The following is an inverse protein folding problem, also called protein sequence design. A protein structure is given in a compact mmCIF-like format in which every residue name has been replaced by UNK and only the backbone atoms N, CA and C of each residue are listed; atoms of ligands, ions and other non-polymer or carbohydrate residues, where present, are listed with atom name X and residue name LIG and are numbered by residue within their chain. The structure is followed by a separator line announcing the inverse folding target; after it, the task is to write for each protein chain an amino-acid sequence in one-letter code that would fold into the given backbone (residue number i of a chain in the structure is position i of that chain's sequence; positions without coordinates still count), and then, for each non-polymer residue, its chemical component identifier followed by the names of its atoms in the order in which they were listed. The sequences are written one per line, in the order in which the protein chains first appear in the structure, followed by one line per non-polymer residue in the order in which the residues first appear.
data_IF_254157670094
#
_entry.id   IF_254157670094
#
_cell.length_a   1.000
_cell.length_b   1.000
_cell.length_c   1.000
_cell.angle_alpha   90.00
_cell.angle_beta   90.00
_cell.angle_gamma   90.00
#
_symmetry.space_group_name_H-M   'P 1'
#
loop_
_entity.id
_entity.type
_entity.pdbx_description
1 polymer ?
#
# COMPACT_ATOMS: atom_id res chain seq x y z
N UNK A 1 -17.09 -27.65 37.37
CA UNK A 1 -16.18 -27.83 36.08
C UNK A 1 -17.04 -27.90 35.01
N UNK A 2 -17.55 -28.92 35.11
CA UNK A 2 -18.93 -28.51 33.60
C UNK A 2 -19.21 -27.58 33.01
N UNK A 3 -19.62 -26.17 34.20
CA UNK A 3 -20.25 -24.97 34.18
C UNK A 3 -19.59 -24.23 33.02
N UNK A 4 -18.07 -24.42 33.67
CA UNK A 4 -17.25 -23.77 33.14
C UNK A 4 -16.59 -23.71 31.43
N UNK A 5 -16.66 -25.24 30.97
CA UNK A 5 -16.67 -25.59 29.77
C UNK A 5 -17.65 -25.33 29.09
N UNK A 6 -18.80 -25.29 29.41
CA UNK A 6 -20.06 -24.78 28.78
C UNK A 6 -19.94 -23.25 28.46
N UNK A 7 -19.72 -22.41 29.05
CA UNK A 7 -19.99 -21.04 29.17
C UNK A 7 -18.69 -20.86 27.77
N UNK A 8 -17.65 -21.12 28.31
CA UNK A 8 -16.41 -20.76 26.76
C UNK A 8 -16.85 -21.06 25.85
N UNK A 9 -17.63 -22.32 26.23
CA UNK A 9 -18.19 -22.80 24.46
C UNK A 9 -18.82 -21.87 23.72
N UNK A 10 -20.08 -21.59 24.85
CA UNK A 10 -21.12 -20.48 24.52
C UNK A 10 -20.38 -19.06 24.14
N UNK A 11 -19.71 -18.91 24.70
CA UNK A 11 -19.08 -17.41 24.38
C UNK A 11 -18.03 -17.70 22.94
N UNK A 12 -17.30 -18.66 22.78
CA UNK A 12 -16.75 -18.61 21.14
C UNK A 12 -18.16 -19.14 20.14
N UNK A 13 -19.09 -19.50 20.11
CA UNK A 13 -20.28 -19.53 19.39
C UNK A 13 -20.77 -18.17 19.08
N UNK A 14 -20.83 -17.71 20.31
CA UNK A 14 -21.68 -16.11 20.12
C UNK A 14 -20.41 -14.96 19.28
N UNK A 15 -18.95 -15.17 19.52
CA UNK A 15 -17.87 -14.58 18.49
C UNK A 15 -18.24 -15.10 17.50
N UNK A 16 -18.10 -16.07 17.05
CA UNK A 16 -18.49 -16.61 15.67
C UNK A 16 -19.41 -16.18 14.97
N UNK A 17 -20.71 -16.16 15.65
CA UNK A 17 -22.01 -15.96 15.04
C UNK A 17 -21.78 -14.00 14.68
N UNK A 18 -21.44 -13.23 15.74
CA UNK A 18 -20.51 -12.08 15.50
C UNK A 18 -20.33 -11.72 13.86
N UNK A 19 -18.94 -12.54 13.90
CA UNK A 19 -18.29 -12.48 12.63
C UNK A 19 -18.94 -12.60 11.74
N UNK A 20 -19.51 -13.83 11.68
CA UNK A 20 -20.39 -14.23 10.40
C UNK A 20 -21.50 -13.28 10.01
N UNK A 21 -22.02 -12.51 10.80
CA UNK A 21 -23.07 -11.72 10.74
C UNK A 21 -22.50 -9.94 10.35
N UNK A 22 -21.54 -10.07 10.34
CA UNK A 22 -20.22 -8.79 10.36
C UNK A 22 -19.97 -9.05 8.86
N UNK A 23 -19.13 -10.02 8.61
CA UNK A 23 -18.86 -10.31 6.98
C UNK A 23 -19.98 -10.35 6.01
N UNK A 24 -21.25 -11.05 6.58
CA UNK A 24 -22.82 -11.10 5.76
C UNK A 24 -22.87 -9.21 5.50
N UNK A 25 -22.77 -8.59 6.47
CA UNK A 25 -23.69 -7.14 6.31
C UNK A 25 -22.13 -6.29 5.61
N UNK A 26 -21.22 -7.09 5.53
CA UNK A 26 -20.15 -6.17 4.47
C UNK A 26 -20.20 -6.67 3.23
N UNK A 27 -20.57 -7.67 3.01
CA UNK A 27 -20.55 -8.32 1.54
C UNK A 27 -21.99 -7.60 0.72
N UNK A 28 -23.06 -7.11 1.45
CA UNK A 28 -24.25 -6.81 1.11
C UNK A 28 -24.19 -5.18 0.60
N UNK A 29 -23.39 -4.60 1.23
CA UNK A 29 -23.21 -3.04 1.15
C UNK A 29 -22.18 -2.56 0.27
N UNK A 30 -21.37 -3.51 -0.09
CA UNK A 30 -19.35 -3.08 -0.70
C UNK A 30 -19.79 -3.48 -2.40
N UNK A 31 -20.96 -4.51 -2.57
CA UNK A 31 -21.19 -4.98 -4.10
C UNK A 31 -22.06 -4.31 -5.16
N UNK A 32 -22.38 -3.04 -4.32
CA UNK A 32 -22.97 -2.30 -5.62
C UNK A 32 -21.69 -1.12 -5.60
N UNK A 33 -20.94 -0.34 -4.67
CA UNK A 33 -20.73 1.08 -4.87
C UNK A 33 -19.30 0.90 -6.06
N UNK A 34 -18.60 -0.31 -5.83
CA UNK A 34 -17.15 -0.59 -6.68
C UNK A 34 -17.05 -0.96 -7.89
N UNK A 35 -18.34 -0.98 -8.68
CA UNK A 35 -18.28 -1.60 -10.00
C UNK A 35 -18.58 -0.66 -11.05
N UNK A 36 -17.76 0.81 -10.69
CA UNK A 36 -17.97 1.98 -11.64
C UNK A 36 -16.86 3.16 -11.87
N UNK A 37 -15.92 2.52 -11.51
CA UNK A 37 -14.71 3.53 -11.29
C UNK A 37 -13.62 2.86 -11.72
N UNK A 38 -12.93 1.69 -12.15
CA UNK A 38 -11.89 0.78 -12.22
C UNK A 38 -11.61 -0.33 -13.34
N UNK A 39 -12.98 0.34 -13.87
CA UNK A 39 -13.10 -1.01 -15.65
C UNK A 39 -12.39 -0.71 -16.71
N UNK A 40 -11.90 0.39 -16.87
CA UNK A 40 -10.91 1.04 -17.74
C UNK A 40 -9.75 0.36 -17.63
N UNK A 41 -9.23 -0.20 -16.58
CA UNK A 41 -7.76 -0.53 -16.51
C UNK A 41 -7.84 -1.82 -16.34
N UNK A 42 -9.03 -2.56 -15.52
CA UNK A 42 -9.14 -3.83 -15.55
C UNK A 42 -9.01 -4.98 -16.78
N UNK A 43 -10.12 -3.97 -17.63
CA UNK A 43 -10.14 -4.70 -19.02
C UNK A 43 -8.83 -4.14 -19.75
N UNK A 44 -8.15 -3.29 -19.58
CA UNK A 44 -6.59 -3.49 -20.35
C UNK A 44 -5.90 -4.50 -20.04
N UNK A 45 -6.28 -4.64 -18.39
CA UNK A 45 -5.13 -5.87 -18.11
C UNK A 45 -5.48 -7.40 -18.31
N UNK A 46 -6.67 -7.20 -18.85
CA UNK A 46 -7.33 -8.51 -18.89
C UNK A 46 -7.01 -8.83 -20.32
N UNK A 47 -7.24 -7.83 -20.88
CA UNK A 47 -7.08 -8.20 -22.66
C UNK A 47 -5.22 -8.70 -23.15
N UNK A 48 -4.42 -7.96 -21.83
CA UNK A 48 -3.05 -8.21 -22.16
C UNK A 48 -3.03 -10.01 -21.61
N UNK A 49 -3.80 -10.19 -20.52
CA UNK A 49 -3.22 -11.77 -19.96
C UNK A 49 -3.83 -12.72 -21.29
N UNK A 50 -5.16 -12.26 -21.69
CA UNK A 50 -5.60 -12.93 -22.93
C UNK A 50 -4.69 -13.49 -24.12
N UNK A 51 -3.79 -12.53 -24.15
CA UNK A 51 -3.09 -12.48 -25.46
C UNK A 51 -1.49 -12.86 -25.12
N UNK A 52 -1.10 -13.02 -23.68
CA UNK A 52 -0.09 -13.95 -23.24
C UNK A 52 -0.75 -15.01 -22.96
N UNK A 53 -1.57 -15.64 -22.79
CA UNK A 53 -2.26 -16.92 -22.64
C UNK A 53 -2.39 -17.37 -24.13
N UNK A 54 -2.52 -16.80 -25.14
CA UNK A 54 -2.81 -17.77 -26.27
C UNK A 54 -1.17 -17.88 -27.17
N UNK A 55 -0.60 -16.85 -27.13
CA UNK A 55 1.04 -17.05 -27.46
C UNK A 55 1.53 -18.36 -26.49
N UNK A 56 1.24 -18.09 -25.35
CA UNK A 56 1.91 -19.79 -24.88
C UNK A 56 1.37 -20.57 -24.60
N UNK A 57 -0.25 -20.56 -25.12
CA UNK A 57 -0.78 -21.68 -25.65
C UNK A 57 -1.62 -22.26 -24.39
N UNK A 58 -1.53 -21.62 -23.42
CA UNK A 58 -2.28 -22.53 -22.29
C UNK A 58 -2.49 -21.23 -21.30
N UNK A 59 -3.83 -21.21 -19.77
CA UNK A 59 -4.08 -20.24 -19.14
C UNK A 59 -3.65 -20.01 -18.21
N UNK A 60 -1.74 -19.69 -17.80
CA UNK A 60 -1.28 -19.51 -16.58
C UNK A 60 -0.85 -18.07 -16.40
N UNK A 61 -1.73 -17.03 -17.08
CA UNK A 61 -1.62 -15.66 -16.53
C UNK A 61 -2.89 -15.09 -16.14
N UNK A 62 -2.97 -14.51 -14.58
CA UNK A 62 -4.26 -14.33 -14.47
C UNK A 62 -4.61 -12.97 -13.10
N UNK A 63 -5.07 -12.51 -13.25
CA UNK A 63 -5.13 -11.09 -12.63
C UNK A 63 -5.51 -11.52 -10.79
N UNK A 64 -5.36 -11.00 -10.17
CA UNK A 64 -5.16 -11.54 -8.54
C UNK A 64 -6.66 -10.39 -7.81
N UNK A 65 -6.94 -10.62 -6.67
CA UNK A 65 -7.68 -9.60 -6.24
C UNK A 65 -7.62 -8.11 -5.68
N UNK A 66 -6.06 -8.07 -5.95
CA UNK A 66 -5.75 -6.76 -6.05
C UNK A 66 -4.98 -5.73 -7.50
N UNK A 67 -5.62 -6.54 -8.38
CA UNK A 67 -5.34 -5.82 -9.41
C UNK A 67 -4.16 -6.20 -10.54
N UNK A 68 -3.49 -7.43 -10.24
CA UNK A 68 -2.28 -7.85 -10.54
C UNK A 68 -2.00 -8.56 -10.92
N UNK A 69 -1.44 -8.57 -11.87
CA UNK A 69 -1.41 -9.63 -13.11
C UNK A 69 -0.33 -10.85 -12.44
N UNK A 70 -0.54 -12.15 -12.40
CA UNK A 70 0.66 -12.80 -11.79
C UNK A 70 0.37 -13.91 -12.75
N UNK A 71 1.42 -14.63 -12.78
CA UNK A 71 1.93 -15.77 -13.40
C UNK A 71 1.83 -17.04 -12.62
N UNK A 72 1.10 -18.10 -12.79
CA UNK A 72 0.66 -19.35 -11.81
C UNK A 72 1.67 -19.84 -11.43
N UNK A 73 2.53 -20.43 -12.20
CA UNK A 73 4.51 -20.61 -12.30
C UNK A 73 4.87 -19.94 -10.86
N UNK A 74 4.86 -18.76 -10.91
CA UNK A 74 5.31 -17.87 -10.26
C UNK A 74 5.41 -18.45 -9.18
N UNK A 75 4.05 -18.48 -9.09
CA UNK A 75 3.07 -18.58 -7.56
C UNK A 75 3.48 -19.67 -7.07
N UNK A 76 3.16 -20.96 -7.82
CA UNK A 76 3.52 -22.20 -7.62
C UNK A 76 4.81 -22.79 -7.55
N UNK A 77 5.89 -22.26 -7.91
CA UNK A 77 7.47 -22.12 -8.05
C UNK A 77 7.80 -21.72 -6.68
N UNK A 78 7.34 -20.43 -6.53
CA UNK A 78 7.62 -19.84 -4.93
C UNK A 78 7.56 -21.19 -3.54
N UNK A 79 6.53 -22.18 -4.13
CA UNK A 79 6.73 -23.07 -2.33
C UNK A 79 5.56 -22.60 -2.45
N UNK A 80 4.66 -23.47 -1.50
CA UNK A 80 3.10 -22.99 -0.74
C UNK A 80 3.60 -22.34 0.48
N UNK A 81 4.26 -21.65 1.10
CA UNK A 81 4.89 -20.71 2.04
C UNK A 81 6.25 -21.12 3.01
N UNK A 82 6.71 -21.77 1.80
CA UNK A 82 8.17 -22.87 1.86
C UNK A 82 8.99 -21.39 1.82
N UNK A 83 9.23 -21.22 2.99
CA UNK A 83 10.56 -20.06 3.54
C UNK A 83 11.73 -20.94 2.80
N UNK A 84 11.73 -20.45 1.55
CA UNK A 84 13.05 -20.87 1.26
C UNK A 84 14.25 -20.30 1.77
N UNK A 85 14.99 -21.42 2.39
CA UNK A 85 15.97 -20.56 2.74
C UNK A 85 17.30 -20.86 2.33
N UNK A 86 17.62 -19.34 2.17
CA UNK A 86 18.80 -18.99 1.67
C UNK A 86 19.80 -19.45 1.54
N UNK A 87 20.50 -19.66 0.06
CA UNK A 87 21.86 -20.31 -0.22
C UNK A 87 22.85 -19.72 1.03
N UNK A 88 23.23 -21.13 2.15
CA UNK A 88 24.89 -20.17 2.20
C UNK A 88 25.47 -20.04 1.85
N UNK A 89 26.14 -19.18 1.10
CA UNK A 89 27.38 -19.96 0.22
C UNK A 89 28.38 -20.34 1.05
N UNK A 90 28.24 -21.81 0.02
CA UNK A 90 30.11 -22.62 1.17
C UNK A 90 31.15 -22.08 0.11
N UNK A 91 31.87 -21.95 1.12
CA UNK A 91 33.34 -21.77 1.43
C UNK A 91 33.58 -22.86 1.85
N UNK A 92 34.21 -23.94 1.14
CA UNK A 92 34.43 -25.06 1.35
C UNK A 92 34.66 -25.65 2.71
N UNK A 93 34.15 -26.25 3.32
CA UNK A 93 34.79 -27.36 4.77
C UNK A 93 33.68 -28.39 4.49
N UNK A 94 34.77 -29.18 3.93
CA UNK A 94 34.14 -30.75 3.87
C UNK A 94 34.31 -31.40 5.90
N UNK A 95 32.93 -31.53 5.77
CA UNK A 95 32.48 -32.79 7.11
C UNK A 95 31.23 -32.70 6.85
N UNK A 96 30.53 -34.16 7.06
CA UNK A 96 30.11 -35.02 7.55
C UNK A 96 28.77 -34.46 8.78
N UNK A 97 27.80 -34.76 8.16
CA UNK A 97 26.31 -34.77 8.95
C UNK A 97 26.61 -34.73 10.30
N UNK A 98 26.64 -33.83 11.15
CA UNK A 98 26.04 -33.95 12.74
C UNK A 98 24.92 -32.80 13.30
N UNK A 99 23.68 -33.92 13.54
CA UNK A 99 22.27 -33.22 14.22
C UNK A 99 23.06 -31.93 15.21
N UNK A 100 22.71 -30.70 14.78
CA UNK A 100 23.27 -29.88 15.88
C UNK A 100 22.36 -29.66 17.20
N UNK A 101 22.99 -30.20 18.33
CA UNK A 101 22.52 -30.05 19.16
C UNK A 101 22.38 -28.35 19.99
N UNK A 102 21.61 -27.87 20.39
CA UNK A 102 21.05 -26.40 20.96
C UNK A 102 21.79 -26.68 21.83
N UNK A 103 23.17 -25.89 22.34
CA UNK A 103 23.85 -25.60 23.60
C UNK A 103 23.78 -24.21 23.97
N UNK A 104 22.79 -23.79 24.69
CA UNK A 104 23.03 -22.58 25.27
C UNK A 104 24.39 -22.95 25.98
N UNK A 105 24.96 -21.91 25.08
CA UNK A 105 26.60 -20.82 25.52
C UNK A 105 26.20 -19.40 25.51
N UNK A 106 26.02 -18.90 26.08
CA UNK A 106 26.50 -17.27 26.66
C UNK A 106 27.33 -16.81 25.82
N UNK A 107 27.11 -16.20 25.04
CA UNK A 107 27.98 -14.60 24.15
C UNK A 107 27.36 -13.41 23.74
N UNK A 108 27.82 -13.13 25.25
CA UNK A 108 27.40 -11.44 26.06
C UNK A 108 27.70 -10.40 25.54
N UNK A 109 28.87 -10.19 24.45
CA UNK A 109 29.43 -9.13 24.54
C UNK A 109 29.43 -8.61 22.48
N UNK A 110 30.01 -9.88 21.89
CA UNK A 110 30.00 -9.09 20.33
C UNK A 110 28.11 -9.05 19.67
N UNK A 111 27.35 -10.14 20.37
CA UNK A 111 25.82 -10.19 19.81
C UNK A 111 25.07 -8.43 20.24
N UNK A 112 25.97 -7.80 21.07
CA UNK A 112 25.39 -6.28 21.58
C UNK A 112 25.97 -5.74 20.43
N UNK A 113 27.08 -5.80 20.08
CA UNK A 113 27.97 -5.00 18.98
C UNK A 113 27.43 -4.81 17.84
N UNK A 114 26.72 -5.84 17.50
CA UNK A 114 26.25 -6.44 15.89
C UNK A 114 24.80 -5.36 15.84
N UNK A 115 24.13 -6.19 16.95
CA UNK A 115 22.49 -5.36 16.96
C UNK A 115 22.76 -3.98 16.87
N UNK A 116 23.58 -3.26 17.86
CA UNK A 116 23.87 -1.68 17.91
C UNK A 116 23.91 -1.13 16.55
N UNK A 117 24.92 -1.65 16.01
CA UNK A 117 25.13 -0.77 14.37
C UNK A 117 23.89 -1.59 13.68
N UNK A 118 23.19 -2.79 13.81
CA UNK A 118 22.19 -3.06 12.81
C UNK A 118 20.39 -1.50 13.44
N UNK A 119 20.84 -1.67 14.86
CA UNK A 119 19.30 -0.63 15.58
C UNK A 119 19.91 0.92 14.40
N UNK A 120 21.78 1.31 14.61
CA UNK A 120 21.80 2.64 14.43
C UNK A 120 21.77 2.37 12.53
N UNK A 121 21.50 1.35 11.78
CA UNK A 121 21.10 1.51 10.38
C UNK A 121 19.69 1.64 10.00
N UNK A 122 18.96 0.84 10.75
CA UNK A 122 17.40 1.11 11.19
C UNK A 122 16.96 2.56 10.93
N UNK A 123 17.71 2.92 12.18
CA UNK A 123 17.35 4.51 12.49
C UNK A 123 17.63 5.53 11.52
N UNK A 124 18.88 5.34 11.02
CA UNK A 124 19.10 6.34 9.76
C UNK A 124 18.22 6.21 8.68
N UNK A 125 18.00 5.07 8.37
CA UNK A 125 16.91 5.02 7.43
C UNK A 125 15.69 5.29 7.48
N UNK A 126 14.72 5.08 9.03
CA UNK A 126 14.14 5.79 9.24
C UNK A 126 13.80 7.47 8.88
N UNK A 127 14.89 8.03 10.12
CA UNK A 127 15.05 9.32 9.94
C UNK A 127 15.27 10.04 8.40
N UNK A 128 16.20 8.88 7.79
CA UNK A 128 15.96 9.56 6.44
C UNK A 128 14.64 9.82 5.46
N UNK A 129 13.79 8.90 5.75
CA UNK A 129 12.68 8.50 5.53
C UNK A 129 11.82 9.54 5.77
N UNK A 130 11.62 9.95 7.21
CA UNK A 130 10.53 10.93 7.97
C UNK A 130 11.55 12.51 7.37
N UNK A 131 13.04 12.37 7.17
CA UNK A 131 13.50 13.84 6.56
C UNK A 131 12.48 14.32 5.39
N UNK A 132 12.64 12.83 3.94
CA UNK A 132 12.10 12.89 2.98
C UNK A 132 10.43 13.49 2.90
N UNK A 133 9.51 12.87 3.66
CA UNK A 133 8.41 13.13 4.00
C UNK A 133 7.93 14.52 4.42
N UNK A 134 8.62 14.77 5.00
CA UNK A 134 8.79 16.58 5.99
C UNK A 134 9.02 17.42 4.37
N UNK A 135 10.17 17.24 3.60
CA UNK A 135 10.68 17.76 2.61
C UNK A 135 9.54 17.94 1.75
N UNK A 136 8.98 16.98 1.34
CA UNK A 136 7.53 16.42 0.03
C UNK A 136 6.39 17.20 0.84
N UNK A 137 6.20 17.28 1.83
CA UNK A 137 5.07 18.08 2.77
C UNK A 137 5.28 19.83 2.93
N UNK A 138 6.47 20.16 2.78
CA UNK A 138 6.84 21.56 3.08
C UNK A 138 6.96 22.14 1.65
N UNK A 139 7.12 21.45 0.51
CA UNK A 139 7.34 21.73 -0.71
C UNK A 139 6.23 21.95 -1.27
N UNK A 140 5.01 20.95 -0.85
CA UNK A 140 3.90 21.23 -1.67
C UNK A 140 2.89 21.65 -1.02
N UNK A 141 2.73 22.17 -0.06
CA UNK A 141 2.63 23.91 1.44
C UNK A 141 3.04 24.71 0.36
N UNK A 142 4.53 25.01 0.40
CA UNK A 142 4.69 26.32 -0.11
C UNK A 142 3.85 26.44 -1.77
N UNK A 143 4.25 25.24 -2.80
CA UNK A 143 3.33 25.27 -4.40
C UNK A 143 1.66 25.94 -3.70
N UNK A 144 0.98 25.15 -2.73
CA UNK A 144 -0.84 25.16 -2.89
C UNK A 144 -0.25 26.99 -2.72
N UNK A 145 0.53 27.01 -1.40
CA UNK A 145 0.61 28.85 -0.72
C UNK A 145 0.67 29.71 -2.34
N UNK A 146 2.07 29.12 -2.77
CA UNK A 146 2.45 30.15 -4.10
C UNK A 146 1.34 30.25 -4.68
N UNK A 147 0.78 28.83 -5.49
CA UNK A 147 -0.62 28.76 -6.28
C UNK A 147 -2.02 29.75 -5.95
N UNK A 148 -2.59 29.88 -4.50
CA UNK A 148 -3.22 30.60 -4.11
C UNK A 148 -2.80 31.89 -4.13
N UNK A 149 -1.58 32.46 -3.57
CA UNK A 149 -1.30 33.85 -4.17
C UNK A 149 -1.44 34.36 -5.23
N UNK A 150 -0.62 33.69 -6.50
CA UNK A 150 -1.02 33.98 -7.94
C UNK A 150 -2.51 34.26 -8.40
N UNK A 151 -3.09 33.15 -7.77
CA UNK A 151 -4.84 33.62 -8.16
C UNK A 151 -5.54 34.68 -7.93
N UNK A 152 -5.05 34.44 -6.00
CA UNK A 152 -5.60 36.12 -5.54
C UNK A 152 -5.16 37.43 -6.50
N UNK A 153 -4.26 37.18 -6.88
CA UNK A 153 -3.56 38.78 -7.97
C UNK A 153 -3.85 38.61 -9.19
N UNK A 154 -4.09 37.59 -9.55
CA UNK A 154 -5.15 37.46 -11.12
C UNK A 154 -6.95 38.00 -10.47
N UNK A 155 -7.46 37.64 -9.80
CA UNK A 155 -8.72 37.92 -9.15
C UNK A 155 -8.68 39.52 -8.94
N UNK A 156 -8.08 40.02 -8.19
CA UNK A 156 -7.95 41.10 -7.94
C UNK A 156 -7.60 42.43 -9.39
N UNK A 157 -6.90 41.69 -10.21
CA UNK A 157 -6.89 42.56 -11.48
C UNK A 157 -8.14 42.21 -12.03
N UNK A 158 -8.57 40.90 -12.63
CA UNK A 158 -10.06 41.02 -13.18
C UNK A 158 -11.38 41.96 -12.48
N UNK A 159 -10.92 41.72 -11.54
CA UNK A 159 -12.45 42.68 -11.00
C UNK A 159 -11.76 44.13 -10.60
N UNK A 160 -10.80 44.60 -11.06
CA UNK A 160 -10.23 46.17 -10.83
C UNK A 160 -11.02 46.44 -12.42
N UNK A 161 -10.20 45.42 -13.62
CA UNK A 161 -10.76 45.89 -15.17
C UNK A 161 -12.61 45.80 -15.29
N UNK A 162 -13.18 44.96 -14.60
CA UNK A 162 -14.58 44.75 -14.50
C UNK A 162 -15.39 46.38 -14.39
N UNK A 163 -14.66 46.85 -13.26
CA UNK A 163 -14.97 47.87 -12.48
C UNK A 163 -14.64 49.23 -13.23
N UNK A 164 -13.85 48.86 -13.93
CA UNK A 164 -13.50 50.43 -14.86
C UNK A 164 -14.43 50.10 -15.68
N UNK A 165 -14.58 48.86 -17.00
CA UNK A 165 -15.28 48.77 -17.88
C UNK A 165 -17.13 49.46 -17.76
N UNK A 166 -17.45 49.16 -16.11
CA UNK A 166 -18.48 49.28 -15.46
C UNK A 166 -18.71 50.79 -15.31
N UNK A 167 -17.85 51.69 -14.62
CA UNK A 167 -17.53 52.68 -15.11
C UNK A 167 -17.73 53.69 -16.45
N UNK A 168 -17.12 53.10 -17.63
CA UNK A 168 -16.62 53.86 -18.77
C UNK A 168 -18.10 53.42 -19.14
N UNK A 169 -18.68 51.91 -19.20
CA UNK A 169 -20.18 52.27 -19.89
C UNK A 169 -21.39 52.69 -19.37
N UNK A 170 -20.93 53.13 -17.61
CA UNK A 170 -21.90 54.00 -17.18
C UNK A 170 -21.69 55.44 -17.38
N UNK A 171 -20.40 55.99 -17.69
CA UNK A 171 -20.31 57.27 -18.52
C UNK A 171 -21.01 57.72 -19.75
N UNK A 172 -21.02 56.47 -20.31
CA UNK A 172 -21.54 56.68 -22.09
C UNK A 172 -23.13 56.67 -22.07
N UNK A 173 -23.24 55.91 -21.14
CA UNK A 173 -24.96 55.80 -21.08
C UNK A 173 -25.73 56.89 -21.00
N UNK A 174 -24.86 57.85 -19.62
CA UNK A 174 -25.48 58.96 -19.18
C UNK A 174 -25.33 60.41 -19.92
N UNK A 175 -24.39 59.92 -21.25
CA UNK A 175 -24.35 61.26 -22.52
C UNK A 175 -25.12 61.08 -23.46
N UNK A 176 -26.11 60.12 -23.77
CA UNK A 176 -27.54 60.13 -24.22
C UNK A 176 -28.33 60.46 -23.85
#
# INVERSE_FOLDING_TARGET
MRSFYKSVLEEEDRRNEAIIEATKSVATVDSDKIKNVDNGEENALLTKAEKINKEVGYQKVQINDSGELVDDRQLLSAGLNVVKKRPVDNTKSTNSGRSISISDTKKPATYRKDRRRETELIERQLLAQEKRKRQEIESSKERIISQVKSRKTDDSISQARERYLARKKANQNTTD
#
